data_IF_462713773227
#
_entry.id   IF_462713773227
#
_cell.length_a   1.000
_cell.length_b   1.000
_cell.length_c   1.000
_cell.angle_alpha   90.00
_cell.angle_beta   90.00
_cell.angle_gamma   90.00
#
_symmetry.space_group_name_H-M   'P 1'
#
loop_
_entity.id
_entity.type
_entity.pdbx_description
1 polymer ?
#
# COMPACT_ATOMS: atom_id res chain seq x y z
N UNK A 1 -8.69 -2.70 -18.67
CA UNK A 1 -9.22 -1.35 -18.63
C UNK A 1 -7.90 -0.32 -18.48
N UNK A 2 -6.65 -0.40 -17.97
CA UNK A 2 -5.70 0.58 -18.06
C UNK A 2 -5.04 0.65 -19.31
N UNK A 3 -4.70 -0.48 -20.11
CA UNK A 3 -5.04 0.15 -21.64
C UNK A 3 -5.97 1.23 -22.31
N UNK A 4 -7.14 0.58 -21.77
CA UNK A 4 -8.00 1.93 -22.33
C UNK A 4 -7.94 3.44 -21.68
N UNK A 5 -7.53 3.33 -20.54
CA UNK A 5 -7.09 4.47 -19.68
C UNK A 5 -6.17 5.15 -20.09
N UNK A 6 -5.27 4.73 -20.64
CA UNK A 6 -3.98 5.21 -21.64
C UNK A 6 -4.44 6.07 -22.98
N UNK A 7 -5.33 5.41 -23.51
CA UNK A 7 -5.54 6.15 -24.76
C UNK A 7 -6.69 6.87 -23.98
N UNK A 8 -7.29 7.06 -23.16
CA UNK A 8 -7.71 8.42 -22.63
C UNK A 8 -6.89 9.78 -22.71
N UNK A 9 -6.03 8.80 -21.86
CA UNK A 9 -4.90 10.11 -21.39
C UNK A 9 -4.20 10.74 -22.55
N UNK A 10 -4.05 9.98 -23.59
CA UNK A 10 -3.10 10.23 -24.78
C UNK A 10 -4.09 10.96 -25.82
N UNK A 11 -4.74 10.44 -25.82
CA UNK A 11 -5.85 11.17 -26.88
C UNK A 11 -6.80 12.01 -26.01
N UNK A 12 -7.32 12.37 -24.90
CA UNK A 12 -8.12 13.53 -24.60
C UNK A 12 -7.35 14.51 -23.42
N UNK A 13 -6.80 13.97 -22.23
CA UNK A 13 -6.18 14.55 -21.06
C UNK A 13 -4.86 15.52 -21.75
N UNK A 14 -3.85 14.95 -22.23
CA UNK A 14 -2.69 15.20 -22.62
C UNK A 14 -3.10 16.73 -23.74
N UNK A 15 -4.11 16.28 -24.76
CA UNK A 15 -4.48 17.32 -25.70
C UNK A 15 -4.82 18.62 -24.83
N UNK A 16 -5.80 18.40 -24.48
CA UNK A 16 -6.61 19.15 -23.29
C UNK A 16 -5.88 19.92 -22.26
N UNK A 17 -4.53 19.67 -21.35
CA UNK A 17 -3.55 20.22 -20.60
C UNK A 17 -2.87 20.78 -21.64
N UNK A 18 -2.94 20.93 -23.01
CA UNK A 18 -2.08 22.03 -24.08
C UNK A 18 -3.28 22.60 -24.67
N UNK A 19 -4.13 23.04 -24.46
CA UNK A 19 -5.47 23.49 -24.56
C UNK A 19 -5.77 23.36 -26.48
N UNK A 20 -5.66 22.17 -26.38
CA UNK A 20 -6.40 21.10 -27.86
C UNK A 20 -7.29 20.91 -26.97
N UNK A 21 -8.59 20.90 -27.85
CA UNK A 21 -9.84 20.40 -27.99
C UNK A 21 -9.96 19.04 -28.13
N UNK A 22 -10.41 18.03 -27.58
CA UNK A 22 -10.34 16.96 -28.73
C UNK A 22 -11.65 16.55 -28.10
N UNK A 23 -12.68 15.98 -28.40
CA UNK A 23 -14.24 15.42 -28.23
C UNK A 23 -14.57 14.44 -28.83
N UNK A 24 -15.98 13.80 -28.75
CA UNK A 24 -16.21 12.89 -29.97
C UNK A 24 -16.30 12.89 -30.89
N UNK A 25 -16.56 14.16 -31.39
CA UNK A 25 -16.83 14.80 -32.85
C UNK A 25 -15.40 14.98 -33.24
N UNK A 26 -14.45 15.08 -32.90
CA UNK A 26 -13.36 15.30 -33.93
C UNK A 26 -12.00 14.28 -32.92
N UNK A 27 -11.97 13.55 -32.05
CA UNK A 27 -10.55 12.58 -31.76
C UNK A 27 -10.86 11.54 -33.07
N UNK A 28 -11.26 11.01 -33.99
CA UNK A 28 -11.43 10.10 -35.22
C UNK A 28 -9.86 10.98 -36.11
N UNK A 29 -10.30 11.93 -36.19
CA UNK A 29 -9.48 13.18 -37.61
C UNK A 29 -8.08 13.97 -36.38
N UNK A 30 -8.19 13.85 -35.16
CA UNK A 30 -7.50 14.66 -34.17
C UNK A 30 -6.27 13.51 -34.04
N UNK A 31 -4.85 13.71 -34.76
CA UNK A 31 -3.95 12.94 -33.82
C UNK A 31 -3.23 12.89 -32.90
N UNK A 32 -2.99 12.25 -31.82
CA UNK A 32 -2.52 12.24 -30.54
C UNK A 32 -1.23 12.58 -30.58
N UNK A 33 -0.24 12.23 -31.41
CA UNK A 33 1.13 12.67 -31.85
C UNK A 33 1.46 13.00 -33.16
N UNK A 34 2.31 14.24 -33.74
CA UNK A 34 2.49 14.52 -35.01
C UNK A 34 2.98 13.18 -36.02
N UNK A 35 3.60 11.97 -35.33
CA UNK A 35 3.98 11.12 -36.19
C UNK A 35 2.91 9.92 -36.24
N UNK A 36 1.68 10.72 -35.72
CA UNK A 36 0.98 9.09 -35.60
C UNK A 36 1.27 7.61 -35.30
N UNK A 37 0.76 6.82 -36.04
CA UNK A 37 1.69 5.06 -35.41
C UNK A 37 2.55 4.70 -36.48
N UNK A 38 3.48 5.64 -36.68
CA UNK A 38 4.44 4.81 -37.85
C UNK A 38 5.27 4.65 -36.56
N UNK A 39 5.97 5.29 -35.86
CA UNK A 39 6.58 4.78 -35.08
C UNK A 39 6.31 3.81 -34.75
N UNK A 40 5.15 3.52 -33.75
CA UNK A 40 4.76 2.11 -32.98
C UNK A 40 5.31 1.02 -33.85
N UNK A 41 5.04 1.18 -35.24
CA UNK A 41 5.22 -0.15 -36.26
C UNK A 41 6.13 -0.59 -36.93
N UNK A 42 7.06 0.95 -36.71
CA UNK A 42 8.78 0.95 -37.29
C UNK A 42 9.55 0.24 -35.94
N UNK A 43 8.95 0.33 -34.73
CA UNK A 43 9.63 -0.14 -33.37
C UNK A 43 10.24 1.00 -32.85
N UNK A 44 10.43 2.49 -33.40
CA UNK A 44 11.37 3.48 -32.85
C UNK A 44 9.96 4.35 -32.01
N UNK A 45 10.08 3.69 -30.91
CA UNK A 45 9.05 4.03 -30.01
C UNK A 45 9.23 5.36 -29.11
N UNK A 46 10.83 5.60 -29.05
CA UNK A 46 11.78 6.74 -28.34
C UNK A 46 11.18 7.86 -29.39
N UNK A 47 10.42 7.88 -30.56
CA UNK A 47 9.70 9.39 -31.23
C UNK A 47 8.59 9.94 -30.10
N UNK A 48 8.07 8.92 -29.64
CA UNK A 48 6.87 9.43 -28.41
C UNK A 48 6.85 10.42 -27.15
N UNK A 49 8.62 10.02 -26.82
CA UNK A 49 9.15 10.71 -25.26
C UNK A 49 9.42 12.23 -25.97
N UNK A 50 10.13 12.26 -27.10
CA UNK A 50 10.62 13.49 -27.65
C UNK A 50 9.37 14.33 -27.20
N UNK A 51 10.48 16.33 -27.39
CA UNK A 51 9.52 16.95 -26.87
C UNK A 51 8.56 17.17 -25.83
N UNK A 52 8.93 16.91 -24.40
CA UNK A 52 8.13 16.76 -23.13
C UNK A 52 7.86 18.20 -23.20
N UNK A 53 6.47 18.44 -22.18
CA UNK A 53 6.22 19.67 -21.61
C UNK A 53 7.61 20.73 -20.97
N UNK A 54 7.50 21.47 -21.25
CA UNK A 54 8.64 22.60 -20.94
C UNK A 54 8.40 22.50 -19.37
N UNK A 55 9.18 23.13 -18.60
CA UNK A 55 8.88 23.61 -16.98
C UNK A 55 8.55 24.91 -16.94
N UNK A 56 8.17 25.80 -18.38
CA UNK A 56 7.11 26.94 -18.12
C UNK A 56 6.00 26.47 -18.99
N UNK A 57 5.62 25.33 -19.13
CA UNK A 57 4.32 24.37 -19.59
C UNK A 57 3.02 25.37 -18.93
N UNK A 58 2.11 26.48 -19.47
CA UNK A 58 1.08 26.66 -18.74
C UNK A 58 -0.66 25.72 -18.59
N UNK A 59 -0.58 24.91 -17.82
CA UNK A 59 -1.57 23.59 -17.94
C UNK A 59 -2.96 24.14 -18.51
N UNK A 60 -3.14 23.84 -19.27
CA UNK A 60 -4.54 23.70 -19.95
C UNK A 60 -4.12 24.72 -21.15
N UNK A 61 -3.12 25.04 -22.01
CA UNK A 61 -2.92 25.96 -22.69
C UNK A 61 -1.52 25.83 -23.41
N UNK A 62 -1.28 26.07 -24.61
CA UNK A 62 0.20 25.85 -25.71
C UNK A 62 1.37 26.33 -25.42
N UNK A 63 1.13 27.54 -24.80
CA UNK A 63 2.40 27.85 -23.59
C UNK A 63 3.49 26.95 -23.59
N UNK A 64 4.62 26.90 -24.14
CA UNK A 64 5.37 25.92 -23.48
C UNK A 64 5.52 24.46 -23.76
N UNK A 65 4.24 23.90 -24.30
CA UNK A 65 3.72 22.72 -24.66
C UNK A 65 4.36 21.75 -25.53
N UNK A 66 4.93 20.99 -25.30
CA UNK A 66 5.74 19.64 -26.45
C UNK A 66 4.49 19.06 -26.92
N UNK A 67 5.12 17.77 -27.40
CA UNK A 67 4.98 16.60 -27.87
C UNK A 67 4.80 15.69 -27.82
N UNK A 68 5.36 15.12 -26.68
CA UNK A 68 5.85 13.80 -26.06
C UNK A 68 4.13 13.16 -25.50
N UNK A 69 4.05 12.23 -25.46
CA UNK A 69 2.82 11.40 -25.22
C UNK A 69 2.97 10.63 -24.31
N UNK A 70 4.35 9.91 -24.08
CA UNK A 70 4.69 8.93 -23.30
C UNK A 70 6.42 9.24 -23.04
N UNK A 71 6.75 9.52 -21.46
CA UNK A 71 7.39 10.18 -21.00
C UNK A 71 8.10 9.34 -19.41
N UNK A 72 9.24 9.69 -19.25
CA UNK A 72 9.69 9.19 -17.46
C UNK A 72 10.49 10.05 -17.18
N UNK A 73 9.85 11.47 -16.89
CA UNK A 73 10.83 12.45 -16.58
C UNK A 73 11.02 12.34 -14.97
N UNK A 74 10.24 11.98 -14.18
CA UNK A 74 10.20 11.60 -12.59
C UNK A 74 9.80 12.86 -12.48
N UNK A 75 9.88 13.07 -10.92
CA UNK A 75 9.37 14.43 -10.49
C UNK A 75 7.71 15.31 -10.53
N UNK A 76 7.63 16.53 -10.45
CA UNK A 76 6.17 17.22 -10.49
C UNK A 76 6.50 18.33 -11.71
N UNK A 77 5.40 18.43 -12.09
CA UNK A 77 5.45 19.42 -13.05
C UNK A 77 5.16 20.81 -12.39
N UNK A 78 6.45 21.77 -12.85
CA UNK A 78 6.66 22.88 -11.69
C UNK A 78 4.93 24.18 -11.16
N UNK A 79 4.59 24.16 -12.30
CA UNK A 79 3.50 24.71 -12.17
C UNK A 79 2.44 24.30 -11.03
N UNK A 80 1.63 22.62 -11.68
CA UNK A 80 0.54 22.56 -11.03
C UNK A 80 0.73 21.64 -9.66
N UNK A 81 1.89 21.52 -9.93
CA UNK A 81 2.89 20.73 -8.45
C UNK A 81 2.72 19.45 -8.54
N UNK A 82 1.98 19.09 -9.46
CA UNK A 82 1.85 17.17 -9.85
C UNK A 82 2.44 16.46 -10.79
N UNK A 83 2.32 14.92 -10.81
CA UNK A 83 2.75 14.31 -11.35
C UNK A 83 2.44 14.60 -13.23
N UNK A 84 3.46 14.33 -14.00
CA UNK A 84 3.54 14.79 -15.23
C UNK A 84 2.19 13.79 -16.00
N UNK A 85 1.21 14.44 -17.09
CA UNK A 85 0.08 13.52 -17.37
C UNK A 85 0.82 12.02 -18.62
N UNK A 86 2.24 12.71 -18.86
CA UNK A 86 2.68 11.89 -20.02
C UNK A 86 3.32 10.71 -19.62
N UNK A 87 3.98 10.60 -17.81
CA UNK A 87 4.31 9.62 -17.24
C UNK A 87 3.36 8.68 -16.62
N UNK A 88 1.65 9.43 -16.39
CA UNK A 88 0.68 8.53 -15.91
C UNK A 88 0.78 7.88 -17.41
N UNK A 89 0.51 8.62 -18.01
CA UNK A 89 0.05 8.08 -19.65
C UNK A 89 0.62 6.39 -19.85
N UNK A 90 2.23 6.41 -19.42
CA UNK A 90 2.96 5.82 -19.45
C UNK A 90 3.01 4.84 -18.90
N UNK A 91 2.66 5.42 -17.35
CA UNK A 91 2.84 4.83 -16.18
C UNK A 91 1.46 3.27 -16.76
N UNK A 92 0.36 3.74 -17.33
CA UNK A 92 -0.88 2.72 -17.53
C UNK A 92 -0.58 1.66 -18.54
N UNK A 93 0.29 2.27 -19.65
CA UNK A 93 0.34 1.38 -20.81
C UNK A 93 1.00 0.44 -20.32
N UNK A 94 2.69 0.53 -19.47
CA UNK A 94 3.49 -0.15 -18.58
C UNK A 94 2.49 -1.27 -17.98
N UNK A 95 1.89 -0.61 -17.00
CA UNK A 95 1.05 -1.72 -16.21
C UNK A 95 -0.23 -2.70 -17.16
N UNK A 96 -0.77 -2.10 -18.28
CA UNK A 96 -1.59 -2.35 -18.65
C UNK A 96 -0.65 -3.99 -19.63
N UNK A 97 0.17 -3.91 -20.15
CA UNK A 97 1.02 -4.71 -20.86
C UNK A 97 1.24 -5.82 -19.59
N UNK A 98 1.77 -5.51 -18.12
CA UNK A 98 2.08 -6.24 -17.06
C UNK A 98 0.73 -7.37 -16.99
N UNK A 99 -0.56 -6.72 -16.83
CA UNK A 99 -1.71 -7.53 -16.40
C UNK A 99 -2.17 -8.30 -17.55
N UNK A 100 -2.07 -7.65 -18.91
CA UNK A 100 -2.25 -8.33 -20.13
C UNK A 100 -1.94 -9.93 -20.20
N UNK A 101 -0.61 -9.61 -19.83
CA UNK A 101 0.29 -11.01 -19.78
C UNK A 101 -0.02 -11.42 -18.62
N UNK A 102 -0.03 -10.93 -17.53
CA UNK A 102 -0.54 -12.40 -16.39
C UNK A 102 -1.55 -12.74 -16.34
N UNK A 103 -2.62 -12.19 -17.04
CA UNK A 103 -3.67 -12.36 -17.08
C UNK A 103 -4.48 -14.16 -18.29
N UNK A 104 -3.06 -13.89 -18.58
CA UNK A 104 -2.96 -15.48 -19.89
C UNK A 104 -1.98 -16.29 -18.78
N UNK A 105 -1.41 -16.28 -17.57
CA UNK A 105 -1.20 -17.06 -17.04
C UNK A 105 -1.67 -18.58 -16.91
N UNK A 106 -2.94 -18.37 -16.25
CA UNK A 106 -3.98 -19.72 -15.15
C UNK A 106 -4.91 -20.36 -16.61
N UNK A 107 -4.90 -21.43 -16.40
CA UNK A 107 -5.28 -22.03 -17.51
C UNK A 107 -6.74 -22.09 -17.48
N UNK A 108 -7.16 -22.31 -19.20
CA UNK A 108 -8.68 -21.97 -18.92
C UNK A 108 -9.28 -23.05 -19.83
N UNK A 109 -10.75 -22.88 -20.27
CA UNK A 109 -11.33 -24.02 -21.42
C UNK A 109 -10.10 -24.38 -22.16
N UNK A 110 -9.19 -23.24 -23.02
CA UNK A 110 -8.13 -23.88 -24.15
C UNK A 110 -7.13 -24.74 -23.90
N UNK A 111 -7.04 -25.24 -22.55
CA UNK A 111 -6.13 -26.56 -22.19
C UNK A 111 -4.78 -26.04 -21.48
N UNK A 112 -4.13 -24.89 -22.27
CA UNK A 112 -3.04 -24.34 -21.99
C UNK A 112 -2.69 -22.98 -20.70
N UNK A 113 -2.06 -23.16 -19.79
CA UNK A 113 -1.63 -22.53 -18.90
C UNK A 113 -1.24 -23.19 -16.78
N UNK A 114 -1.83 -22.48 -15.87
CA UNK A 114 -1.45 -22.92 -14.85
C UNK A 114 -2.98 -23.69 -14.03
N UNK A 115 -2.63 -24.18 -13.29
CA UNK A 115 -3.99 -25.18 -12.79
C UNK A 115 -3.24 -24.46 -10.92
N UNK A 116 -4.14 -23.40 -10.40
CA UNK A 116 -3.91 -22.76 -9.33
C UNK A 116 -3.72 -24.05 -8.42
N UNK A 117 -4.69 -25.11 -8.03
CA UNK A 117 -4.56 -25.88 -7.12
C UNK A 117 -3.19 -26.92 -7.50
N UNK A 118 -3.06 -27.48 -8.28
CA UNK A 118 -1.69 -28.37 -8.63
C UNK A 118 -0.41 -27.53 -7.84
N UNK A 119 -0.13 -26.17 -8.59
CA UNK A 119 0.64 -25.03 -7.77
C UNK A 119 0.79 -25.32 -6.46
N UNK A 120 -0.47 -24.93 -5.69
CA UNK A 120 -0.54 -24.88 -4.01
C UNK A 120 -0.28 -26.19 -3.68
N UNK A 121 -0.74 -27.16 -4.27
CA UNK A 121 -0.05 -28.55 -3.41
C UNK A 121 1.26 -28.93 -4.06
N UNK A 122 1.89 -28.41 -4.65
CA UNK A 122 3.08 -28.53 -5.11
C UNK A 122 4.13 -27.77 -4.15
N UNK A 123 3.88 -26.63 -4.16
CA UNK A 123 4.70 -25.38 -3.06
C UNK A 123 4.74 -25.97 -1.74
N UNK A 124 5.86 -26.72 -1.30
CA UNK A 124 6.25 -26.74 -0.42
C UNK A 124 7.48 -26.72 0.11
N UNK A 125 7.76 -26.24 1.20
CA UNK A 125 8.76 -25.78 1.64
C UNK A 125 9.96 -27.04 1.85
N UNK A 126 11.45 -27.02 1.04
CA UNK A 126 12.47 -28.24 1.11
C UNK A 126 12.39 -28.47 2.72
N UNK A 127 12.81 -27.29 3.28
CA UNK A 127 13.13 -28.16 4.77
C UNK A 127 11.94 -28.71 5.25
N UNK A 128 10.86 -29.13 5.04
CA UNK A 128 9.53 -29.52 6.11
C UNK A 128 9.17 -29.43 7.49
N UNK A 129 9.10 -27.80 7.37
CA UNK A 129 9.32 -27.50 8.77
C UNK A 129 7.76 -26.65 8.91
N UNK A 130 7.28 -26.82 7.67
CA UNK A 130 5.66 -26.51 7.41
C UNK A 130 4.83 -27.46 6.76
N UNK A 131 4.94 -28.42 7.73
CA UNK A 131 4.17 -30.12 7.46
C UNK A 131 3.78 -29.88 6.22
N UNK A 132 2.13 -30.71 6.05
CA UNK A 132 1.53 -30.69 4.45
C UNK A 132 1.39 -29.46 3.76
N UNK A 133 1.86 -28.16 4.43
CA UNK A 133 2.68 -26.95 3.48
C UNK A 133 1.04 -26.41 3.31
N UNK A 134 1.19 -26.13 1.76
CA UNK A 134 -0.49 -25.50 1.23
C UNK A 134 -1.41 -26.17 0.64
N UNK A 135 -1.33 -27.39 1.17
CA UNK A 135 -2.34 -28.54 0.43
C UNK A 135 -3.38 -27.91 1.09
N UNK A 136 -4.88 -28.29 0.32
CA UNK A 136 -6.05 -28.55 0.94
C UNK A 136 -6.38 -26.56 0.45
N UNK A 137 -5.59 -25.70 0.62
CA UNK A 137 -5.69 -24.52 0.72
C UNK A 137 -6.73 -24.13 -0.45
N UNK A 138 -6.29 -24.68 -1.80
CA UNK A 138 -7.17 -24.05 -2.72
C UNK A 138 -8.75 -24.10 -2.50
N UNK A 139 -9.24 -25.57 -1.78
CA UNK A 139 -10.44 -25.74 -1.63
C UNK A 139 -10.64 -25.01 -0.39
N UNK A 140 -10.29 -25.02 0.43
CA UNK A 140 -10.42 -24.10 1.84
C UNK A 140 -10.90 -22.56 1.54
N UNK A 141 -10.19 -21.81 0.60
CA UNK A 141 -10.36 -20.80 0.23
C UNK A 141 -11.35 -20.77 -1.12
N UNK A 142 -11.53 -21.37 -2.20
CA UNK A 142 -13.10 -20.92 -3.07
C UNK A 142 -14.05 -21.80 -2.65
N UNK A 143 -14.40 -22.49 -1.55
CA UNK A 143 -15.60 -22.95 -0.90
C UNK A 143 -15.64 -22.10 0.14
N UNK A 144 -15.03 -20.90 0.90
CA UNK A 144 -15.75 -20.08 1.66
C UNK A 144 -15.15 -18.56 1.30
N UNK A 145 -16.64 -18.45 0.97
CA UNK A 145 -16.97 -16.73 0.97
C UNK A 145 -16.20 -15.59 1.69
N UNK A 146 -16.42 -16.08 2.92
CA UNK A 146 -15.54 -15.40 4.38
C UNK A 146 -14.71 -15.33 4.23
N UNK A 147 -13.60 -16.70 3.70
CA UNK A 147 -11.81 -16.34 3.69
C UNK A 147 -12.26 -15.71 2.12
N UNK A 148 -12.67 -15.59 1.48
CA UNK A 148 -12.57 -15.20 0.17
C UNK A 148 -12.89 -13.55 0.50
N UNK A 149 -13.91 -12.90 0.92
CA UNK A 149 -14.12 -11.80 1.62
C UNK A 149 -13.14 -11.32 2.45
N UNK A 150 -12.46 -12.05 3.45
CA UNK A 150 -11.42 -11.62 4.36
C UNK A 150 -10.30 -11.13 3.75
N UNK A 151 -10.03 -12.08 2.66
CA UNK A 151 -8.68 -11.67 1.82
C UNK A 151 -9.05 -10.44 0.97
N UNK A 152 -10.06 -10.57 0.61
CA UNK A 152 -10.04 -9.12 -0.76
C UNK A 152 -10.42 -8.35 0.27
N UNK A 153 -10.64 -7.67 1.42
CA UNK A 153 -10.99 -6.59 2.66
C UNK A 153 -9.44 -6.51 2.84
N UNK A 154 -8.45 -7.41 3.62
CA UNK A 154 -7.12 -7.00 3.34
C UNK A 154 -6.54 -6.70 2.68
N UNK A 155 -6.26 -7.39 1.08
CA UNK A 155 -5.90 -6.56 0.19
C UNK A 155 -6.11 -4.97 -0.42
N UNK A 156 -7.65 -5.10 -0.32
CA UNK A 156 -8.07 -3.63 -0.85
C UNK A 156 -7.77 -2.39 0.69
N UNK A 157 -8.12 -3.09 1.37
CA UNK A 157 -7.29 -2.36 2.94
C UNK A 157 -6.16 -1.63 2.57
N UNK A 158 -5.14 -2.28 2.74
CA UNK A 158 -3.61 -2.45 2.09
C UNK A 158 -3.42 -1.18 1.09
N UNK A 159 -3.97 -1.48 0.28
CA UNK A 159 -4.03 -0.52 -1.05
C UNK A 159 -4.98 0.62 -1.04
N UNK A 160 -6.16 0.60 -0.08
CA UNK A 160 -6.33 1.90 0.11
C UNK A 160 -5.80 2.88 1.00
N UNK A 161 -4.72 2.26 2.36
CA UNK A 161 -3.77 3.23 2.79
C UNK A 161 -2.80 3.75 1.97
N UNK A 162 -2.53 2.64 1.30
CA UNK A 162 -1.46 3.25 -0.06
C UNK A 162 -1.72 4.27 -0.91
N UNK A 163 -2.92 4.31 -1.02
CA UNK A 163 -3.33 5.34 -2.32
C UNK A 163 -3.20 6.23 -1.19
N UNK A 164 -3.69 6.73 0.16
CA UNK A 164 -3.68 8.03 0.89
C UNK A 164 -2.16 7.83 1.08
N UNK A 165 -1.52 7.20 1.28
CA UNK A 165 0.42 7.68 1.32
C UNK A 165 0.93 7.93 0.10
N UNK A 166 0.58 7.35 -0.86
CA UNK A 166 0.54 8.29 -2.08
C UNK A 166 0.34 9.30 -2.97
N UNK A 167 -0.88 9.62 -2.53
CA UNK A 167 -1.94 10.71 -2.97
C UNK A 167 -1.16 12.34 -2.31
N UNK A 168 -1.07 12.15 -1.52
CA UNK A 168 -0.31 13.87 -0.97
C UNK A 168 1.49 13.64 -1.27
N UNK A 169 1.86 12.54 -1.22
CA UNK A 169 3.42 12.50 -1.45
C UNK A 169 3.65 12.69 -2.66
N UNK A 170 3.19 12.23 -3.85
CA UNK A 170 3.17 12.45 -5.11
C UNK A 170 1.83 12.78 -5.74
N UNK A 171 1.48 14.09 -5.77
CA UNK A 171 0.10 14.35 -6.15
C UNK A 171 -0.04 14.31 -7.86
N UNK A 172 -1.32 13.36 -7.81
CA UNK A 172 -1.20 12.98 -9.16
C UNK A 172 -2.58 13.84 -10.10
N UNK A 173 -3.02 14.83 -8.93
CA UNK A 173 -4.35 15.95 -10.05
C UNK A 173 -3.48 17.31 -9.70
N UNK A 174 -3.90 17.99 -11.18
CA UNK A 174 -3.29 19.41 -11.17
C UNK A 174 -3.67 20.37 -10.28
N UNK A 175 -2.81 21.18 -9.43
CA UNK A 175 -3.11 22.21 -8.54
C UNK A 175 -3.62 21.79 -7.00
N UNK A 176 -3.75 20.10 -6.58
CA UNK A 176 -4.26 19.56 -5.68
C UNK A 176 -3.19 20.00 -4.51
N UNK A 177 -1.95 19.66 -5.00
CA UNK A 177 -1.19 20.55 -4.07
C UNK A 177 -1.36 21.77 -3.30
N UNK A 178 -2.03 22.50 -3.84
CA UNK A 178 -2.04 23.76 -3.14
C UNK A 178 -3.31 23.95 -2.35
N UNK A 179 -4.95 23.02 -2.59
CA UNK A 179 -5.70 23.03 -1.76
C UNK A 179 -5.75 21.85 -0.93
N UNK A 180 -4.63 22.61 0.73
CA UNK A 180 -4.67 22.22 1.56
C UNK A 180 -5.78 21.14 2.55
N UNK A 181 -7.15 21.75 2.22
CA UNK A 181 -8.22 21.08 2.64
C UNK A 181 -8.97 20.08 1.75
N UNK A 182 -8.60 19.78 0.38
CA UNK A 182 -9.07 18.66 0.25
C UNK A 182 -7.78 17.84 0.34
N UNK A 183 -6.68 18.00 0.60
CA UNK A 183 -5.64 17.31 0.82
C UNK A 183 -6.00 16.43 2.25
N UNK A 184 -6.04 17.12 2.97
CA UNK A 184 -6.55 16.57 4.42
C UNK A 184 -7.40 15.82 4.46
N UNK A 185 -8.53 16.33 3.80
CA UNK A 185 -9.96 15.82 3.72
C UNK A 185 -9.55 14.15 3.10
N UNK A 186 -8.80 13.97 1.94
CA UNK A 186 -8.78 12.56 1.21
C UNK A 186 -7.51 12.19 1.91
N UNK A 187 -6.54 12.49 2.55
CA UNK A 187 -5.48 11.58 3.53
C UNK A 187 -6.41 11.06 4.33
N UNK A 188 -7.63 11.57 5.17
CA UNK A 188 -8.34 11.40 6.32
C UNK A 188 -9.29 10.40 5.78
N UNK A 189 -10.02 10.67 4.48
CA UNK A 189 -11.15 9.77 4.06
C UNK A 189 -10.36 8.43 3.85
N UNK A 190 -9.46 7.94 3.03
CA UNK A 190 -9.12 6.86 2.75
C UNK A 190 -8.40 5.62 4.02
N UNK A 191 -7.63 6.83 4.81
CA UNK A 191 -6.97 5.99 6.10
C UNK A 191 -8.06 5.48 6.83
N UNK A 192 -9.64 6.32 7.14
CA UNK A 192 -10.51 5.56 7.86
C UNK A 192 -11.12 4.57 6.80
N UNK A 193 -11.26 4.72 5.43
CA UNK A 193 -12.27 3.34 5.06
C UNK A 193 -10.66 2.42 5.32
N UNK A 194 -9.58 2.28 4.89
CA UNK A 194 -8.61 1.21 5.36
C UNK A 194 -8.92 0.68 6.51
N UNK A 195 -8.65 1.21 7.42
CA UNK A 195 -9.30 0.83 8.79
C UNK A 195 -10.36 0.24 9.09
N UNK A 196 -11.40 0.57 8.41
CA UNK A 196 -12.62 -0.27 8.79
C UNK A 196 -12.80 -1.52 7.36
N UNK A 197 -12.14 -1.43 6.11
CA UNK A 197 -11.88 -2.90 5.51
C UNK A 197 -10.85 -3.71 6.34
N UNK A 198 -10.08 -2.83 7.18
CA UNK A 198 -8.73 -3.90 7.54
C UNK A 198 -9.45 -4.61 9.16
N UNK A 199 -10.55 -3.56 9.62
CA UNK A 199 -11.42 -4.71 10.68
C UNK A 199 -11.88 -5.52 9.96
N UNK A 200 -12.84 -5.41 9.42
CA UNK A 200 -13.65 -6.10 8.25
C UNK A 200 -13.06 -7.59 7.78
N UNK A 201 -11.80 -7.35 7.02
CA UNK A 201 -10.75 -8.70 6.63
C UNK A 201 -11.03 -9.69 8.00
N UNK A 202 -10.54 -8.76 9.09
CA UNK A 202 -10.27 -9.82 10.48
C UNK A 202 -11.38 -10.59 10.98
N UNK A 203 -12.81 -9.72 10.92
CA UNK A 203 -14.13 -9.99 11.48
C UNK A 203 -14.60 -11.05 10.16
N UNK A 204 -14.06 -11.34 9.02
CA UNK A 204 -14.83 -12.19 8.06
C UNK A 204 -13.51 -13.51 8.35
N UNK A 205 -12.79 -13.50 8.73
CA UNK A 205 -11.36 -14.32 9.01
C UNK A 205 -12.25 -14.72 10.06
N UNK A 206 -12.52 -14.63 11.52
CA UNK A 206 -12.75 -15.09 12.29
C UNK A 206 -14.31 -15.87 12.36
N UNK A 207 -15.10 -15.31 11.40
CA UNK A 207 -16.08 -16.49 10.77
C UNK A 207 -15.88 -17.05 9.78
N UNK A 208 -15.07 -16.71 8.99
CA UNK A 208 -14.35 -18.17 8.56
C UNK A 208 -14.22 -19.30 9.51
N UNK A 209 -13.36 -18.75 10.31
CA UNK A 209 -13.19 -20.29 11.23
C UNK A 209 -13.93 -20.58 12.36
N UNK A 210 -15.00 -19.70 12.36
CA UNK A 210 -16.02 -20.51 13.06
C UNK A 210 -17.11 -21.48 12.08
N UNK A 211 -17.12 -20.76 10.88
CA UNK A 211 -18.48 -21.59 10.08
C UNK A 211 -17.66 -22.32 9.44
N UNK A 212 -16.53 -22.29 8.88
CA UNK A 212 -16.29 -22.82 7.32
C UNK A 212 -15.38 -23.43 7.51
N UNK A 213 -14.48 -23.45 8.35
CA UNK A 213 -12.83 -24.40 8.20
C UNK A 213 -13.29 -25.40 9.06
N UNK A 214 -12.70 -26.37 7.83
CA UNK A 214 -13.06 -27.84 8.22
C UNK A 214 -11.59 -28.57 9.03
N UNK A 215 -11.38 -29.12 9.92
CA UNK A 215 -9.57 -29.36 10.80
C UNK A 215 -9.33 -30.54 10.02
N UNK A 216 -9.96 -30.87 9.55
CA UNK A 216 -9.39 -32.93 8.79
C UNK A 216 -8.95 -32.25 7.14
N UNK A 217 -10.13 -31.27 6.15
CA UNK A 217 -9.46 -30.94 4.94
C UNK A 217 -7.40 -30.14 5.56
N UNK A 218 -8.06 -29.61 6.32
CA UNK A 218 -6.60 -28.56 6.40
C UNK A 218 -5.75 -29.13 7.57
N UNK A 219 -5.41 -30.36 8.34
CA UNK A 219 -4.72 -31.03 8.90
C UNK A 219 -3.31 -30.98 8.13
N UNK A 220 -2.51 -30.86 8.93
CA UNK A 220 -1.26 -30.25 9.01
C UNK A 220 -0.55 -29.63 7.81
N UNK A 221 -1.57 -28.80 7.61
CA UNK A 221 -1.12 -27.88 6.75
C UNK A 221 -0.97 -26.51 7.60
N UNK A 222 -0.52 -25.26 6.64
CA UNK A 222 -0.37 -24.09 7.30
C UNK A 222 -0.83 -23.21 8.16
N UNK A 223 -2.09 -23.70 7.72
CA UNK A 223 -3.54 -22.83 8.44
C UNK A 223 -3.68 -23.96 9.60
N UNK A 224 -3.39 -25.25 10.19
CA UNK A 224 -3.74 -25.65 11.29
C UNK A 224 -2.68 -25.83 12.22
N UNK A 225 -1.33 -25.75 11.68
CA UNK A 225 -0.16 -25.59 12.21
C UNK A 225 -0.19 -24.32 13.09
N UNK A 226 -0.54 -23.17 12.02
CA UNK A 226 -0.53 -21.96 12.75
C UNK A 226 -1.64 -21.72 14.26
N UNK A 227 -2.90 -22.42 14.06
CA UNK A 227 -3.77 -22.62 15.24
C UNK A 227 -2.98 -23.47 16.25
N UNK A 228 -2.23 -24.12 15.96
CA UNK A 228 -1.25 -25.07 17.46
C UNK A 228 -0.62 -24.51 17.79
N UNK A 229 -0.09 -23.27 17.36
CA UNK A 229 0.58 -21.94 18.17
C UNK A 229 0.36 -20.84 18.37
N UNK A 230 -1.26 -20.90 18.53
CA UNK A 230 -1.78 -20.04 18.55
C UNK A 230 -1.35 -18.65 19.74
N UNK A 231 -1.05 -19.58 20.75
CA UNK A 231 -0.75 -18.81 22.56
C UNK A 231 0.22 -17.88 21.93
N UNK A 232 1.20 -18.77 20.85
CA UNK A 232 2.95 -18.13 21.00
C UNK A 232 2.33 -16.55 20.43
N UNK A 233 1.45 -16.73 19.13
CA UNK A 233 1.29 -15.48 18.51
C UNK A 233 0.75 -14.41 19.49
N UNK A 234 -0.07 -14.93 20.17
CA UNK A 234 -0.96 -14.02 20.85
C UNK A 234 0.12 -13.11 22.09
N UNK A 235 0.63 -14.21 22.46
CA UNK A 235 1.43 -13.72 23.61
C UNK A 235 2.51 -13.08 23.24
N UNK A 236 3.28 -13.24 21.70
CA UNK A 236 4.24 -12.14 21.40
C UNK A 236 3.48 -11.03 20.74
N UNK A 237 2.28 -10.45 20.27
CA UNK A 237 1.93 -9.82 20.16
C UNK A 237 1.84 -8.54 21.43
N UNK A 238 1.03 -9.48 22.37
CA UNK A 238 1.14 -8.84 23.68
C UNK A 238 2.05 -8.51 24.45
N UNK A 239 3.16 -8.94 24.27
CA UNK A 239 4.58 -8.32 24.93
C UNK A 239 5.04 -7.22 23.70
N UNK A 240 4.80 -7.14 22.14
CA UNK A 240 5.14 -6.05 21.66
C UNK A 240 4.39 -4.62 22.39
N UNK A 241 2.83 -4.95 22.31
CA UNK A 241 2.04 -3.91 22.53
C UNK A 241 2.63 -3.47 23.89
N UNK A 242 2.89 -4.19 25.27
CA UNK A 242 2.67 -3.65 26.28
C UNK A 242 4.53 -3.02 26.13
N UNK A 243 5.39 -3.90 25.32
CA UNK A 243 6.42 -3.09 25.37
C UNK A 243 6.21 -1.65 24.75
N UNK A 244 5.96 -1.26 23.60
CA UNK A 244 5.80 -0.06 22.77
C UNK A 244 4.76 0.26 23.65
N UNK A 245 3.69 0.37 24.75
CA UNK A 245 2.88 0.98 25.13
C UNK A 245 3.91 1.72 26.62
N UNK A 246 4.97 1.04 26.96
CA UNK A 246 5.71 1.57 28.55
C UNK A 246 6.07 2.33 28.21
N UNK A 247 7.03 2.39 26.90
CA UNK A 247 8.17 2.99 26.61
C UNK A 247 7.79 4.77 25.70
N UNK A 248 6.47 4.41 24.64
CA UNK A 248 6.21 5.46 24.09
C UNK A 248 5.26 6.39 24.97
N UNK A 249 4.52 5.77 25.97
CA UNK A 249 4.18 6.81 26.90
C UNK A 249 4.74 6.67 27.73
N UNK A 250 6.25 6.43 28.47
CA UNK A 250 6.96 6.96 29.18
C UNK A 250 7.44 7.96 28.93
N UNK A 251 7.92 7.82 27.10
CA UNK A 251 9.29 9.02 27.19
C UNK A 251 7.74 10.13 26.48
N UNK A 252 6.47 10.25 26.36
CA UNK A 252 5.69 11.30 26.05
C UNK A 252 5.92 12.01 27.77
N UNK A 253 5.60 11.52 28.51
CA UNK A 253 5.38 11.71 29.66
C UNK A 253 6.95 12.04 30.57
N UNK A 254 7.83 11.72 30.34
CA UNK A 254 9.25 12.18 30.75
C UNK A 254 9.43 13.46 30.17
N UNK A 255 8.95 13.95 28.78
CA UNK A 255 9.36 14.79 28.24
C UNK A 255 8.30 15.90 28.49
N UNK A 256 7.31 15.79 29.27
CA UNK A 256 6.06 16.92 29.62
C UNK A 256 6.63 16.87 30.85
N UNK A 257 6.94 16.29 31.92
CA UNK A 257 7.60 16.81 32.95
C UNK A 257 8.69 17.41 32.80
N UNK A 258 10.05 17.34 32.37
CA UNK A 258 10.86 18.16 32.42
C UNK A 258 10.62 19.78 32.05
N UNK A 259 9.86 19.17 30.79
CA UNK A 259 9.31 20.98 29.73
C UNK A 259 8.24 21.61 31.25
N UNK A 260 7.81 20.83 31.87
CA UNK A 260 6.56 22.02 32.77
C UNK A 260 7.57 22.12 34.04
N UNK A 261 8.79 21.57 34.06
CA UNK A 261 9.60 22.00 35.17
C UNK A 261 10.78 23.40 34.48
N UNK A 262 10.62 23.29 33.35
CA UNK A 262 11.25 24.81 32.92
C UNK A 262 12.77 23.85 32.66
N UNK A 263 12.84 22.63 32.02
CA UNK A 263 14.31 22.39 31.52
C UNK A 263 13.75 21.33 30.72
N UNK A 264 13.73 21.45 28.99
CA UNK A 264 13.43 21.30 27.96
C UNK A 264 14.76 20.54 27.41
N UNK A 265 16.01 20.84 27.90
CA UNK A 265 17.04 20.23 27.27
C UNK A 265 17.32 19.20 27.94
N UNK A 266 16.54 18.71 28.96
CA UNK A 266 16.62 17.37 29.55
C UNK A 266 15.53 16.36 28.88
N UNK A 267 14.69 16.67 27.53
CA UNK A 267 14.04 15.85 27.01
C UNK A 267 15.26 14.88 26.77
N UNK A 268 14.13 13.23 26.18
CA UNK A 268 14.94 12.82 25.52
C UNK A 268 14.34 12.43 24.20
N UNK A 269 14.98 12.89 23.32
CA UNK A 269 14.92 13.34 21.71
C UNK A 269 15.99 12.35 20.78
N UNK A 270 15.14 11.44 20.45
CA UNK A 270 15.43 10.23 19.80
C UNK A 270 15.81 10.50 18.20
N UNK A 271 16.46 10.26 17.47
CA UNK A 271 16.47 10.83 15.66
C UNK A 271 15.78 9.51 15.20
N UNK A 272 14.93 9.45 14.25
CA UNK A 272 14.62 8.87 13.29
C UNK A 272 15.71 8.01 12.58
N UNK A 273 16.72 7.70 12.36
CA UNK A 273 17.98 7.73 12.10
C UNK A 273 17.50 6.58 10.74
N UNK A 274 16.97 5.27 11.13
CA UNK A 274 16.60 4.37 9.89
C UNK A 274 15.65 5.17 8.85
N UNK A 275 14.93 5.97 9.17
CA UNK A 275 13.87 6.46 8.27
C UNK A 275 14.87 7.48 7.71
N UNK A 276 15.13 8.34 8.16
CA UNK A 276 16.20 9.35 7.55
C UNK A 276 17.14 9.12 6.53
N UNK A 277 17.85 7.75 7.01
CA UNK A 277 18.52 6.98 6.07
C UNK A 277 17.68 6.48 4.73
N UNK A 278 16.87 5.98 5.37
CA UNK A 278 15.91 5.56 3.91
C UNK A 278 15.48 6.65 2.76
N UNK A 279 14.97 7.74 3.68
CA UNK A 279 15.01 9.54 2.74
C UNK A 279 16.34 9.46 1.96
N UNK A 280 17.36 9.14 2.50
CA UNK A 280 18.56 9.70 1.60
C UNK A 280 18.94 8.54 0.58
N UNK A 281 19.10 7.36 0.58
CA UNK A 281 18.81 6.28 0.08
C UNK A 281 18.00 6.45 -0.75
N UNK A 282 16.81 7.20 -0.63
CA UNK A 282 16.09 7.86 -2.32
C UNK A 282 16.52 8.89 -2.75
N UNK A 283 17.62 9.57 -2.27
CA UNK A 283 18.25 11.02 -2.93
C UNK A 283 17.80 11.91 -2.23
N UNK A 284 17.43 11.82 -0.67
CA UNK A 284 17.38 13.61 -0.46
C UNK A 284 18.59 13.39 0.29
N UNK A 285 19.19 14.72 -0.16
CA UNK A 285 20.70 15.47 0.28
C UNK A 285 21.02 15.78 1.85
N UNK A 286 19.80 16.22 2.31
CA UNK A 286 19.43 17.04 3.93
C UNK A 286 20.47 15.84 5.24
N UNK A 287 20.34 14.97 5.19
CA UNK A 287 21.10 14.39 6.34
C UNK A 287 22.64 14.08 6.08
N UNK A 288 23.04 14.04 4.98
CA UNK A 288 23.93 14.44 4.39
C UNK A 288 25.15 12.79 4.44
N UNK A 289 23.93 11.56 4.49
CA UNK A 289 24.34 10.43 4.45
C UNK A 289 24.79 9.82 2.54
N UNK A 290 26.05 9.46 2.28
CA UNK A 290 26.09 9.10 0.96
C UNK A 290 25.69 7.56 1.14
N UNK A 291 25.12 7.55 0.44
CA UNK A 291 24.24 5.81 0.32
C UNK A 291 23.29 5.87 -0.61
N UNK A 292 23.45 4.89 -1.85
CA UNK A 292 22.75 4.92 -2.69
C UNK A 292 22.31 6.14 -3.57
N UNK A 293 21.05 6.60 -3.72
CA UNK A 293 20.44 7.70 -4.88
C UNK A 293 21.19 8.86 -4.23
N UNK A 294 21.87 9.21 -2.86
CA UNK A 294 22.58 10.40 -2.44
C UNK A 294 23.53 10.41 -2.85
N UNK A 295 23.90 9.36 -3.19
CA UNK A 295 25.39 9.41 -3.64
C UNK A 295 25.60 9.34 -5.50
N UNK A 296 26.48 10.33 -5.61
CA UNK A 296 26.77 10.85 -6.99
C UNK A 296 27.33 9.49 -7.92
N UNK A 297 28.03 8.84 -7.14
CA UNK A 297 29.04 7.66 -7.70
C UNK A 297 28.19 6.36 -7.66
N UNK A 298 27.28 6.15 -6.91
CA UNK A 298 26.22 4.68 -6.47
C UNK A 298 25.96 3.95 -8.14
N UNK A 299 26.51 2.95 -8.27
CA UNK A 299 25.52 2.41 -9.19
C UNK A 299 24.10 2.24 -9.62
N UNK A 300 23.55 2.53 -8.80
CA UNK A 300 21.74 2.86 -8.61
C UNK A 300 21.42 4.04 -9.29
N UNK A 301 22.75 5.73 -8.50
CA UNK A 301 22.23 6.79 -9.56
C UNK A 301 23.04 6.94 -10.99
N UNK A 302 23.69 5.95 -11.16
CA UNK A 302 24.47 5.89 -12.95
C UNK A 302 23.56 5.12 -13.43
N UNK A 303 22.67 3.98 -13.06
CA UNK A 303 21.76 3.73 -13.86
C UNK A 303 20.26 4.38 -14.09
N UNK A 304 19.92 5.35 -13.74
CA UNK A 304 19.06 6.08 -13.03
C UNK A 304 19.25 7.72 -14.34
N UNK A 305 20.45 8.21 -13.91
CA UNK A 305 20.84 8.99 -14.07
C UNK A 305 20.16 9.93 -15.23
N UNK A 306 19.78 9.40 -16.27
CA UNK A 306 19.57 9.51 -17.67
C UNK A 306 17.88 9.33 -18.40
N UNK A 307 17.51 8.82 -17.09
CA UNK A 307 15.99 8.94 -17.32
C UNK A 307 15.24 10.10 -16.48
N UNK A 308 14.87 8.44 -15.07
CA UNK A 308 13.35 9.99 -14.15
C UNK A 308 14.64 10.34 -13.00
N UNK A 309 15.57 10.04 -12.72
CA UNK A 309 16.24 10.52 -11.73
C UNK A 309 16.61 11.64 -11.29
N UNK A 310 17.00 12.51 -12.55
CA UNK A 310 16.84 14.59 -12.32
C UNK A 310 16.00 14.84 -12.04
N UNK A 311 14.60 14.53 -12.29
CA UNK A 311 13.04 15.50 -12.31
C UNK A 311 13.14 14.48 -10.68
N UNK A 312 13.21 13.12 -10.27
CA UNK A 312 13.02 12.56 -8.64
C UNK A 312 14.22 13.37 -7.75
N UNK A 313 15.10 13.47 -8.06
CA UNK A 313 16.10 14.14 -7.49
C UNK A 313 15.40 15.50 -7.26
N UNK A 314 15.36 16.46 -8.43
CA UNK A 314 14.86 17.60 -7.99
C UNK A 314 13.54 17.96 -7.21
N UNK A 315 12.72 17.18 -7.27
CA UNK A 315 11.20 16.85 -6.14
C UNK A 315 11.82 16.61 -4.67
N UNK A 316 12.51 15.51 -4.98
CA UNK A 316 12.94 15.07 -2.98
C UNK A 316 13.87 16.17 -2.27
N UNK A 317 14.56 16.97 -2.82
CA UNK A 317 15.05 18.18 -2.09
C UNK A 317 14.42 19.71 -2.40
N UNK A 318 13.52 19.69 -2.95
CA UNK A 318 12.31 20.75 -3.12
C UNK A 318 11.74 20.68 -1.81
N UNK A 319 11.89 22.18 -0.81
CA UNK A 319 11.06 22.28 0.47
C UNK A 319 9.77 22.79 0.29
N UNK A 320 9.00 22.32 -1.04
CA UNK A 320 7.87 23.27 -1.50
C UNK A 320 6.44 21.79 -1.55
N UNK A 321 7.12 20.96 -1.52
CA UNK A 321 6.22 19.91 -1.32
C UNK A 321 6.31 18.66 -0.53
N UNK A 322 5.29 18.23 -0.27
CA UNK A 322 5.36 16.72 1.02
C UNK A 322 6.01 15.63 0.22
N UNK A 323 7.08 15.32 -0.60
CA UNK A 323 7.63 14.55 -0.85
C UNK A 323 8.91 14.38 -0.03
N UNK A 324 8.67 12.79 0.82
CA UNK A 324 9.74 12.55 1.74
C UNK A 324 9.99 13.62 2.81
N UNK A 325 8.85 14.88 3.84
CA UNK A 325 8.61 15.37 4.53
C UNK A 325 10.38 15.25 5.49
N UNK A 326 10.99 16.26 5.69
CA UNK A 326 11.72 16.40 6.77
C UNK A 326 10.99 15.79 7.83
N UNK A 327 12.07 14.58 8.58
CA UNK A 327 11.65 14.42 9.63
C UNK A 327 12.61 14.00 10.96
N UNK A 328 12.03 14.12 12.35
CA UNK A 328 13.09 14.27 13.45
C UNK A 328 12.58 13.82 14.81
N UNK A 329 12.80 13.95 15.83
CA UNK A 329 12.49 13.47 17.11
C UNK A 329 11.01 13.18 17.84
N UNK A 330 10.16 14.33 17.13
CA UNK A 330 8.57 14.29 17.62
C UNK A 330 8.21 13.24 16.46
N UNK A 331 8.59 13.18 14.89
CA UNK A 331 8.06 12.36 14.13
C UNK A 331 8.71 10.64 14.42
N UNK A 332 9.77 10.17 15.47
CA UNK A 332 10.08 9.26 15.97
C UNK A 332 8.79 8.91 16.45
N UNK A 333 8.85 9.71 17.78
CA UNK A 333 8.14 9.04 18.72
C UNK A 333 6.05 8.95 18.33
N UNK A 334 5.71 9.79 17.23
CA UNK A 334 4.16 9.09 17.15
C UNK A 334 4.42 8.24 15.98
N UNK A 335 5.38 7.73 15.46
CA UNK A 335 5.38 6.74 14.55
C UNK A 335 5.91 5.12 16.02
N UNK A 336 6.00 5.36 16.68
CA UNK A 336 5.88 4.47 17.78
C UNK A 336 4.66 4.32 18.65
N UNK A 337 3.81 5.73 18.65
CA UNK A 337 2.34 5.67 18.94
C UNK A 337 1.48 4.70 18.17
N UNK A 338 1.51 4.99 16.29
CA UNK A 338 1.30 4.25 15.81
C UNK A 338 1.13 2.72 15.49
N UNK A 339 2.51 2.12 16.02
CA UNK A 339 3.09 1.01 15.68
C UNK A 339 2.28 0.55 16.98
N UNK A 340 2.10 1.11 18.40
CA UNK A 340 1.45 0.73 19.48
C UNK A 340 0.43 -0.03 19.29
N UNK A 341 -0.70 1.07 18.65
CA UNK A 341 -2.02 1.52 17.89
C UNK A 341 -2.28 -0.32 16.84
N UNK A 342 -1.33 -0.13 15.82
CA UNK A 342 -1.65 -1.00 14.78
C UNK A 342 -1.27 -2.68 15.39
N UNK A 343 -0.37 -3.02 16.01
CA UNK A 343 0.12 -3.91 16.98
C UNK A 343 -1.32 -4.49 17.82
N UNK A 344 -1.26 -3.24 19.07
CA UNK A 344 -2.64 -3.47 19.71
C UNK A 344 -3.95 -4.01 19.12
N UNK A 345 -4.36 -3.23 17.87
CA UNK A 345 -5.39 -3.43 17.43
C UNK A 345 -5.32 -5.12 16.91
N UNK A 346 -4.10 -5.39 16.17
CA UNK A 346 -3.92 -6.72 15.25
C UNK A 346 -4.16 -7.42 16.27
N UNK A 347 -3.52 -7.57 17.59
CA UNK A 347 -3.93 -8.18 18.97
C UNK A 347 -5.02 -8.75 18.99
N UNK A 348 -5.64 -7.83 19.00
CA UNK A 348 -7.46 -7.92 19.76
C UNK A 348 -8.23 -8.55 18.64
N UNK A 349 -7.38 -8.37 17.34
CA UNK A 349 -8.50 -9.16 16.36
C UNK A 349 -8.05 -10.56 15.82
N UNK A 350 -6.58 -10.69 15.97
CA UNK A 350 -5.71 -11.88 15.61
C UNK A 350 -6.40 -12.62 16.97
N UNK A 351 -6.14 -11.95 18.34
CA UNK A 351 -7.32 -13.10 19.14
C UNK A 351 -8.30 -13.12 19.08
N UNK A 352 -9.60 -12.40 19.01
CA UNK A 352 -10.86 -12.91 18.55
C UNK A 352 -10.80 -13.99 17.39
N UNK A 353 -10.32 -14.08 16.06
CA UNK A 353 -10.26 -14.66 15.21
C UNK A 353 -9.34 -16.55 15.63
N UNK A 354 -8.35 -16.12 16.57
CA UNK A 354 -8.14 -17.55 17.04
C UNK A 354 -8.41 -18.48 18.06
N UNK A 355 -9.10 -17.39 18.81
CA UNK A 355 -10.24 -18.21 20.11
C UNK A 355 -11.35 -18.03 19.34
N UNK A 356 -12.26 -17.82 18.25
CA UNK A 356 -13.28 -18.25 17.93
C UNK A 356 -14.02 -19.49 18.36
N UNK A 357 -13.07 -20.53 17.91
CA UNK A 357 -13.39 -22.33 17.79
C UNK A 357 -13.72 -21.99 19.36
N UNK A 358 -13.38 -21.97 20.24
CA UNK A 358 -12.77 -22.07 21.55
C UNK A 358 -11.64 -21.85 22.15
N UNK A 359 -11.79 -21.75 23.35
CA UNK A 359 -10.66 -21.14 24.45
C UNK A 359 -11.33 -22.15 25.77
N UNK A 360 -9.37 -22.14 26.55
CA UNK A 360 -9.80 -22.62 27.47
C UNK A 360 -11.32 -22.35 29.17
N UNK A 361 -11.56 -21.11 28.55
CA UNK A 361 -12.58 -20.83 29.39
C UNK A 361 -14.49 -21.27 29.05
N UNK A 362 -14.24 -21.24 27.68
CA UNK A 362 -15.05 -21.85 26.84
C UNK A 362 -14.79 -22.91 25.31
N UNK A 363 -14.30 -23.88 25.67
CA UNK A 363 -14.26 -24.75 25.06
C UNK A 363 -14.83 -25.38 23.55
N UNK A 364 -16.22 -25.23 23.62
CA UNK A 364 -16.95 -24.97 22.76
C UNK A 364 -17.76 -24.23 22.13
N UNK A 365 -16.97 -22.62 22.16
CA UNK A 365 -17.76 -21.62 21.23
C UNK A 365 -17.66 -21.70 19.94
N UNK A 366 -17.13 -22.84 19.26
CA UNK A 366 -18.08 -22.88 17.97
C UNK A 366 -19.52 -23.19 17.83
N UNK A 367 -19.88 -23.72 18.76
CA UNK A 367 -21.17 -24.34 18.68
C UNK A 367 -22.21 -23.14 19.09
N UNK A 368 -21.50 -21.86 19.14
CA UNK A 368 -22.54 -20.72 19.49
C UNK A 368 -22.52 -19.63 18.44
N UNK A 369 -21.72 -19.99 17.38
CA UNK A 369 -21.85 -19.05 16.42
C UNK A 369 -20.67 -18.05 16.66
N UNK A 370 -20.59 -16.72 16.00
CA UNK A 370 -20.07 -15.82 15.80
C UNK A 370 -20.43 -14.62 16.97
N UNK A 371 -21.75 -14.65 16.81
CA UNK A 371 -22.05 -13.59 17.92
C UNK A 371 -23.51 -14.08 18.86
N UNK A 372 -22.62 -13.89 20.23
CA UNK A 372 -23.59 -13.98 21.19
C UNK A 372 -23.32 -13.42 22.53
N UNK A 373 -24.66 -13.39 23.21
CA UNK A 373 -23.78 -12.61 24.72
C UNK A 373 -22.44 -12.71 25.04
N UNK A 374 -22.50 -13.85 26.07
CA UNK A 374 -22.22 -14.70 26.87
C UNK A 374 -22.14 -15.78 27.25
N UNK A 375 -21.60 -16.43 28.47
CA UNK A 375 -21.91 -17.89 28.60
C UNK A 375 -21.99 -17.67 30.26
N UNK A 376 -23.09 -16.99 30.73
CA UNK A 376 -23.79 -16.73 32.12
C UNK A 376 -22.49 -16.14 32.98
N UNK A 377 -22.95 -15.39 33.79
CA UNK A 377 -21.87 -15.16 35.10
C UNK A 377 -21.05 -16.24 35.95
N UNK A 378 -21.41 -17.64 35.20
CA UNK A 378 -21.00 -18.87 36.06
C UNK A 378 -19.21 -18.63 35.78
N UNK A 379 -18.04 -19.45 36.37
CA UNK A 379 -16.76 -19.81 35.91
C UNK A 379 -15.79 -18.38 36.25
N UNK A 380 -16.57 -17.47 36.59
CA UNK A 380 -16.06 -15.96 36.84
C UNK A 380 -16.31 -14.91 36.11
N UNK A 381 -17.60 -15.37 35.31
CA UNK A 381 -17.83 -14.31 34.21
C UNK A 381 -17.38 -14.79 32.98
N UNK A 382 -18.22 -14.45 31.66
CA UNK A 382 -17.96 -14.72 30.32
C UNK A 382 -18.56 -13.25 29.83
N UNK A 383 -18.70 -11.91 29.95
CA UNK A 383 -18.88 -11.35 29.44
C UNK A 383 -17.81 -10.80 27.85
N UNK A 384 -18.69 -10.42 27.17
CA UNK A 384 -17.41 -10.13 25.97
C UNK A 384 -16.89 -11.03 25.14
N UNK A 385 -17.29 -12.32 25.22
CA UNK A 385 -17.03 -13.51 25.08
C UNK A 385 -16.49 -13.96 23.74
N UNK A 386 -17.76 -13.73 23.07
CA UNK A 386 -17.67 -14.38 21.30
C UNK A 386 -16.30 -13.56 20.65
N UNK A 387 -16.22 -14.02 19.66
CA UNK A 387 -15.63 -13.52 18.06
C UNK A 387 -16.22 -11.70 17.76
N UNK A 388 -17.71 -11.62 17.68
CA UNK A 388 -17.66 -10.29 17.54
C UNK A 388 -17.52 -9.61 18.69
N UNK A 389 -17.57 -9.56 19.70
CA UNK A 389 -17.41 -8.81 21.00
C UNK A 389 -15.71 -8.35 20.91
N UNK A 390 -14.62 -9.30 20.10
CA UNK A 390 -13.28 -8.91 19.82
C UNK A 390 -12.98 -7.74 18.60
#
# INVERSE_FOLDING_TARGET
SSLAWTGHLVHVAIPESRGIHVGWDNFLVTLPHPDGLAPFFSGNWLAYANNPDSAQHVFGTSEGAGTAILTFVGGFNPQTQALWLTDIAHHHLAIAVVFIVAGHMYRTNWGIGHNMKEILDAHRPPGGRLGAGHRGLFDTITNSLHMQLGLALACLGVATSLTAQHMYALPAYAYIAKDFTTQAALYVHHQYIAGFLMVGAFAHGAIFFVRDYDPELNKDNVLARMLEHKEAIISHLSWVSLFLGFHTLGLYIHNDTVVAFGQPEKQILVEPLFAQWIQAASGKTLYGFNVLLSSADSAATVAGSKVWLPGWSSAINETKNSLFLPIGPGDFLVHHAIALGLHTTTLILVKGALDARGSKLMPDKKDFGYSFPCDGPGRGGTCDISAWDA
#
